data_IF_567091975033
#
_entry.id   IF_567091975033
#
_cell.length_a   1.000
_cell.length_b   1.000
_cell.length_c   1.000
_cell.angle_alpha   90.00
_cell.angle_beta   90.00
_cell.angle_gamma   90.00
#
_symmetry.space_group_name_H-M   'P 1'
#
loop_
_entity.id
_entity.type
_entity.pdbx_description
1 polymer ?
#
# COMPACT_ATOMS: atom_id res chain seq x y z
N UNK A 1 -9.80 -2.16 -24.88
CA UNK A 1 -11.23 -1.00 -24.20
C UNK A 1 -9.76 -1.50 -23.32
N UNK A 2 -9.32 -0.40 -22.20
CA UNK A 2 -8.46 0.13 -21.44
C UNK A 2 -9.53 0.31 -20.08
N UNK A 3 -9.92 -0.62 -19.70
CA UNK A 3 -11.05 0.06 -18.58
C UNK A 3 -9.91 -0.09 -17.16
N UNK A 4 -10.62 1.55 -16.99
CA UNK A 4 -9.97 2.45 -15.97
C UNK A 4 -10.46 1.21 -14.48
N UNK A 5 -9.42 1.66 -13.96
CA UNK A 5 -8.99 1.06 -12.34
C UNK A 5 -10.33 1.41 -11.48
N UNK A 6 -10.38 0.62 -10.92
CA UNK A 6 -11.82 1.19 -9.54
C UNK A 6 -11.51 1.05 -8.38
N UNK A 7 -11.64 1.72 -7.60
CA UNK A 7 -11.32 1.85 -6.00
C UNK A 7 -11.09 0.44 -5.69
N UNK A 8 -12.13 -0.24 -5.51
CA UNK A 8 -12.26 -2.02 -5.19
C UNK A 8 -11.12 -2.72 -5.81
N UNK A 9 -10.84 -2.19 -7.08
CA UNK A 9 -9.67 -2.78 -7.95
C UNK A 9 -7.97 -2.83 -6.87
N UNK A 10 -8.12 -1.24 -6.50
CA UNK A 10 -7.20 -1.15 -5.63
C UNK A 10 -6.97 -1.73 -4.45
N UNK A 11 -7.78 -1.87 -3.39
CA UNK A 11 -7.86 -2.53 -2.23
C UNK A 11 -7.56 -4.08 -2.52
N UNK A 12 -8.49 -4.58 -3.63
CA UNK A 12 -8.37 -5.98 -3.83
C UNK A 12 -6.90 -6.28 -4.66
N UNK A 13 -5.78 -5.24 -5.39
CA UNK A 13 -4.61 -5.55 -5.16
C UNK A 13 -3.45 -5.12 -4.22
N UNK A 14 -3.80 -4.47 -3.09
CA UNK A 14 -3.27 -3.92 -1.76
C UNK A 14 -3.54 -5.33 -0.66
N UNK A 15 -4.52 -6.15 -0.73
CA UNK A 15 -4.95 -7.14 -0.04
C UNK A 15 -4.11 -8.34 -0.57
N UNK A 16 -4.40 -8.76 -2.28
CA UNK A 16 -3.53 -9.58 -2.56
C UNK A 16 -1.78 -9.48 -2.51
N UNK A 17 -1.57 -8.48 -2.75
CA UNK A 17 -0.39 -8.02 -2.28
C UNK A 17 0.42 -8.07 -0.99
N UNK A 18 -0.27 -7.84 0.08
CA UNK A 18 -0.04 -8.30 1.54
C UNK A 18 -0.21 -9.78 1.76
N UNK A 19 -1.07 -10.40 1.20
CA UNK A 19 -1.15 -11.67 1.34
C UNK A 19 0.11 -12.44 0.68
N UNK A 20 0.09 -12.23 -0.52
CA UNK A 20 1.53 -12.86 -1.37
C UNK A 20 2.58 -12.47 -0.55
N UNK A 21 3.20 -11.62 0.28
CA UNK A 21 4.17 -10.87 1.04
C UNK A 21 4.34 -11.97 2.63
N UNK A 22 2.41 -12.03 2.66
CA UNK A 22 2.98 -12.85 4.28
C UNK A 22 3.08 -14.00 3.88
N UNK A 23 2.61 -14.92 2.90
CA UNK A 23 2.70 -16.30 3.28
C UNK A 23 3.31 -16.10 1.19
N UNK A 24 4.87 -16.27 0.79
CA UNK A 24 5.44 -15.64 -0.55
C UNK A 24 5.92 -17.41 -0.80
N UNK A 25 5.63 -17.59 -2.00
CA UNK A 25 5.32 -18.63 -3.23
C UNK A 25 6.76 -19.53 -2.55
N UNK A 26 6.86 -20.88 -2.49
CA UNK A 26 8.03 -21.62 -2.77
C UNK A 26 9.57 -21.04 -4.10
N UNK A 27 10.17 -20.97 -3.49
CA UNK A 27 11.56 -20.51 -4.36
C UNK A 27 11.42 -22.03 -5.67
N UNK A 28 10.92 -20.90 -6.88
CA UNK A 28 10.86 -21.37 -8.02
C UNK A 28 9.27 -21.25 -8.80
N UNK A 29 8.29 -20.97 -7.89
CA UNK A 29 7.10 -21.26 -8.06
C UNK A 29 6.30 -19.82 -9.24
N UNK A 30 7.32 -19.17 -10.10
CA UNK A 30 6.73 -18.10 -10.37
C UNK A 30 6.66 -16.96 -9.18
N UNK A 31 7.01 -15.53 -10.04
CA UNK A 31 7.98 -14.43 -8.87
C UNK A 31 6.43 -13.70 -8.56
N UNK A 32 7.10 -12.88 -7.39
CA UNK A 32 5.90 -12.33 -6.46
C UNK A 32 4.34 -11.57 -6.98
N UNK A 33 4.86 -11.33 -8.44
CA UNK A 33 3.80 -10.91 -8.70
C UNK A 33 3.21 -11.95 -9.40
N UNK A 34 2.79 -13.07 -10.11
CA UNK A 34 2.35 -14.08 -10.35
C UNK A 34 1.60 -14.85 -9.16
N UNK A 35 1.40 -14.57 -8.14
CA UNK A 35 1.28 -14.96 -6.75
C UNK A 35 0.53 -14.03 -6.46
N UNK A 36 1.05 -12.56 -6.83
CA UNK A 36 -0.24 -10.96 -6.57
C UNK A 36 -1.84 -11.65 -7.90
N UNK A 37 -1.28 -11.49 -9.20
CA UNK A 37 -2.18 -11.85 -9.77
C UNK A 37 -3.34 -13.33 -9.41
N UNK A 38 -2.91 -14.23 -8.95
CA UNK A 38 -3.76 -15.28 -8.51
C UNK A 38 -4.53 -14.93 -7.33
N UNK A 39 -4.02 -14.13 -5.88
CA UNK A 39 -4.79 -14.19 -5.38
C UNK A 39 -5.64 -13.04 -5.73
N UNK A 40 -5.25 -11.89 -6.29
CA UNK A 40 -6.36 -11.08 -6.96
C UNK A 40 -7.35 -11.40 -7.51
N UNK A 41 -7.07 -12.39 -8.76
CA UNK A 41 -8.32 -13.01 -9.15
C UNK A 41 -9.05 -13.98 -8.56
N UNK A 42 -8.56 -14.19 -7.10
CA UNK A 42 -9.54 -15.27 -6.39
C UNK A 42 -10.54 -14.15 -5.57
N UNK A 43 -9.62 -12.67 -5.40
CA UNK A 43 -10.55 -11.85 -4.51
C UNK A 43 -11.65 -10.76 -5.45
N UNK A 44 -11.92 -11.53 -6.80
CA UNK A 44 -12.64 -10.67 -8.12
C UNK A 44 -12.75 -11.84 -8.55
N UNK A 45 -14.22 -11.47 -9.31
CA UNK A 45 -14.99 -12.10 -10.07
C UNK A 45 -14.04 -12.52 -11.48
N UNK A 46 -13.64 -13.55 -11.97
CA UNK A 46 -12.92 -14.23 -13.05
C UNK A 46 -13.01 -13.08 -14.22
N UNK A 47 -13.89 -12.15 -14.96
CA UNK A 47 -14.55 -11.55 -15.43
C UNK A 47 -13.41 -9.95 -16.07
N UNK A 48 -12.67 -10.36 -14.68
CA UNK A 48 -11.87 -8.81 -14.83
C UNK A 48 -10.57 -8.72 -14.39
N UNK A 49 -10.03 -10.40 -15.10
CA UNK A 49 -8.61 -10.59 -14.97
C UNK A 49 -7.72 -9.51 -15.38
N UNK A 50 -6.74 -9.25 -14.63
CA UNK A 50 -5.73 -8.03 -14.96
C UNK A 50 -4.28 -8.82 -15.46
N UNK A 51 -3.50 -8.48 -16.02
CA UNK A 51 -2.07 -8.65 -16.21
C UNK A 51 -1.04 -8.78 -15.40
N UNK A 52 -0.05 -9.45 -15.19
CA UNK A 52 0.76 -9.09 -14.04
C UNK A 52 1.35 -7.84 -14.66
N UNK A 53 1.61 -7.21 -15.90
CA UNK A 53 2.23 -5.85 -16.15
C UNK A 53 1.74 -4.76 -15.11
N UNK A 54 -0.10 -5.05 -16.05
CA UNK A 54 -0.90 -3.53 -15.21
C UNK A 54 -1.03 -3.91 -13.66
N UNK A 55 -1.54 -5.39 -13.21
CA UNK A 55 -0.96 -5.25 -11.53
C UNK A 55 0.14 -4.78 -10.85
N UNK A 56 1.03 -4.77 -11.68
CA UNK A 56 2.53 -4.45 -10.79
C UNK A 56 2.71 -2.48 -11.30
N UNK A 57 2.31 -2.03 -12.51
CA UNK A 57 2.25 -1.10 -12.69
C UNK A 57 1.46 -0.08 -11.96
N UNK A 58 0.15 -0.58 -11.26
CA UNK A 58 -1.05 0.16 -10.84
C UNK A 58 -0.57 0.44 -9.78
N UNK A 59 -0.35 -0.82 -8.69
CA UNK A 59 0.68 -0.78 -7.35
C UNK A 59 1.15 0.29 -7.33
N UNK A 60 2.54 0.04 -8.21
CA UNK A 60 3.41 1.32 -7.91
C UNK A 60 2.87 3.04 -7.56
N UNK A 61 1.31 2.73 -8.60
CA UNK A 61 0.75 4.00 -8.37
C UNK A 61 0.30 4.52 -7.26
N UNK A 62 -0.77 3.30 -6.81
CA UNK A 62 -1.16 3.58 -5.27
C UNK A 62 0.12 3.39 -4.56
N UNK A 63 0.84 2.53 -4.39
CA UNK A 63 2.02 3.28 -3.25
C UNK A 63 3.27 4.16 -3.41
N UNK A 64 2.86 4.89 -4.83
CA UNK A 64 3.76 6.25 -4.48
C UNK A 64 3.30 7.53 -4.22
N UNK A 65 1.58 7.32 -4.19
CA UNK A 65 0.48 8.12 -3.88
C UNK A 65 0.37 7.91 -1.92
N UNK A 66 0.44 6.65 -1.78
CA UNK A 66 0.16 6.50 -0.28
C UNK A 66 1.42 6.95 0.64
N UNK A 67 2.69 6.60 -0.26
CA UNK A 67 4.48 7.05 0.72
C UNK A 67 4.02 9.03 0.39
N UNK A 68 2.99 9.34 -0.31
CA UNK A 68 3.16 10.44 -0.33
C UNK A 68 2.28 11.33 0.70
N UNK A 69 1.06 10.61 1.06
CA UNK A 69 0.11 10.36 2.09
C UNK A 69 0.94 10.61 3.24
N UNK A 70 1.45 9.21 3.49
CA UNK A 70 2.63 9.33 4.49
C UNK A 70 3.70 10.54 5.08
N UNK A 71 3.46 11.47 3.89
CA UNK A 71 4.42 11.81 4.58
C UNK A 71 3.79 13.04 5.00
N UNK A 72 2.90 13.52 4.71
CA UNK A 72 1.78 14.61 5.51
C UNK A 72 1.23 14.01 7.04
N UNK A 73 1.27 12.58 6.93
CA UNK A 73 0.93 12.17 7.90
C UNK A 73 1.99 12.08 8.98
N UNK A 74 3.10 11.80 9.02
CA UNK A 74 4.34 11.88 9.99
C UNK A 74 4.52 13.38 9.70
N UNK A 75 3.94 14.42 9.07
CA UNK A 75 4.82 15.54 9.75
C UNK A 75 3.36 16.42 11.19
N UNK A 76 2.11 15.59 10.51
CA UNK A 76 0.92 15.67 12.45
C UNK A 76 1.56 14.87 12.78
N UNK A 77 1.80 13.74 13.00
CA UNK A 77 2.26 12.95 13.88
C UNK A 77 3.46 13.82 14.86
N UNK A 78 4.31 14.44 14.26
CA UNK A 78 5.37 14.86 14.78
C UNK A 78 4.96 16.45 15.59
N UNK A 79 4.47 17.08 14.43
CA UNK A 79 3.91 18.63 15.31
C UNK A 79 2.66 18.42 16.30
N UNK A 80 2.03 16.86 16.23
CA UNK A 80 0.49 17.03 16.81
C UNK A 80 0.51 15.47 17.47
N UNK A 81 1.60 15.44 18.31
CA UNK A 81 1.97 14.26 19.32
C UNK A 81 0.62 14.01 20.40
N UNK A 82 0.50 14.91 21.27
CA UNK A 82 -0.49 15.13 22.05
C UNK A 82 -2.35 14.60 21.23
N UNK A 83 -2.49 14.51 20.03
CA UNK A 83 -3.39 14.15 19.37
C UNK A 83 -3.51 12.59 19.34
N UNK A 84 -4.83 11.82 19.14
CA UNK A 84 -5.03 10.36 18.99
C UNK A 84 -4.48 10.63 17.46
N UNK A 85 -4.73 9.07 17.22
CA UNK A 85 -4.10 8.73 15.62
C UNK A 85 -5.22 9.12 14.64
N UNK A 86 -6.48 8.99 15.08
CA UNK A 86 -7.90 9.70 13.81
C UNK A 86 -7.44 11.06 13.76
N UNK A 87 -7.41 11.69 14.44
CA UNK A 87 -7.48 13.18 14.75
C UNK A 87 -6.69 13.30 13.56
N UNK A 88 -5.10 13.07 13.78
CA UNK A 88 -3.85 13.16 13.24
C UNK A 88 -4.15 13.00 11.74
N UNK A 89 -4.85 11.77 11.65
CA UNK A 89 -5.14 11.27 10.03
C UNK A 89 -6.14 12.24 9.59
N UNK A 90 -7.20 12.67 10.10
CA UNK A 90 -7.97 13.52 10.04
C UNK A 90 -7.26 15.04 8.93
N UNK A 91 -6.25 15.21 10.11
CA UNK A 91 -5.57 16.34 9.99
C UNK A 91 -4.72 16.46 9.09
N UNK A 92 -4.06 15.20 8.87
CA UNK A 92 -3.08 15.11 7.55
C UNK A 92 -3.77 14.93 5.69
N UNK A 93 -5.23 14.14 6.37
CA UNK A 93 -6.25 14.77 5.17
C UNK A 93 -6.44 15.62 4.50
N UNK A 94 -6.51 16.40 5.66
CA UNK A 94 -6.88 18.28 5.46
C UNK A 94 -5.73 18.55 4.72
N UNK A 95 -4.57 18.67 5.18
CA UNK A 95 -3.29 19.23 4.64
C UNK A 95 -3.20 18.49 3.43
N UNK A 96 -3.15 17.71 2.82
CA UNK A 96 -2.68 16.69 1.92
C UNK A 96 -4.04 17.26 0.72
N UNK A 97 -5.38 17.53 1.07
CA UNK A 97 -6.22 18.11 0.32
C UNK A 97 -5.95 19.55 -0.18
N UNK A 98 -5.73 20.13 0.90
CA UNK A 98 -5.07 21.28 0.53
C UNK A 98 -4.36 21.86 -0.22
N UNK A 99 -3.15 20.86 -0.10
CA UNK A 99 -1.75 20.96 -1.26
C UNK A 99 -1.85 20.29 -2.65
N UNK A 100 -2.74 18.95 -2.33
CA UNK A 100 -2.82 18.26 -3.79
C UNK A 100 -4.07 18.67 -4.63
N UNK A 101 -5.18 19.52 -4.18
CA UNK A 101 -6.23 20.31 -5.09
C UNK A 101 -6.95 18.85 -4.97
N UNK A 102 -6.96 17.71 -4.90
CA UNK A 102 -7.45 16.47 -4.80
C UNK A 102 -7.83 15.55 -3.31
N UNK A 103 -8.96 14.79 -3.17
CA UNK A 103 -9.09 13.93 -2.44
C UNK A 103 -8.19 12.53 -2.52
N UNK A 104 -7.97 12.27 -1.32
CA UNK A 104 -6.90 11.46 -1.07
C UNK A 104 -7.41 10.02 -0.93
N UNK A 105 -7.80 9.13 -2.04
CA UNK A 105 -8.29 8.19 -2.60
C UNK A 105 -8.87 6.79 -1.56
N UNK A 106 -7.28 6.71 -1.37
CA UNK A 106 -6.42 5.04 -1.06
C UNK A 106 -6.29 4.87 0.69
N UNK A 107 -7.41 5.55 1.34
CA UNK A 107 -6.89 5.72 2.34
C UNK A 107 -6.72 4.16 3.59
N UNK A 108 -7.54 3.38 3.44
CA UNK A 108 -7.71 2.26 3.51
C UNK A 108 -6.62 1.38 2.88
N UNK A 109 -5.69 1.81 1.31
CA UNK A 109 -4.57 0.95 1.43
C UNK A 109 -3.52 1.95 1.85
N UNK A 110 -3.56 2.79 2.45
CA UNK A 110 -2.15 3.61 2.68
C UNK A 110 -2.40 2.71 4.40
N UNK A 111 -3.72 2.01 5.41
CA UNK A 111 -2.89 2.08 6.52
C UNK A 111 -2.55 0.44 6.14
N UNK A 112 -3.14 -0.27 5.06
CA UNK A 112 -2.52 -1.55 4.45
C UNK A 112 -1.08 -1.16 4.91
N UNK A 113 -0.61 -0.64 3.46
CA UNK A 113 0.86 -0.48 2.91
C UNK A 113 1.29 0.14 4.30
N UNK A 114 0.84 1.05 5.46
CA UNK A 114 2.38 1.68 6.41
C UNK A 114 2.08 0.34 7.38
N UNK A 115 1.14 -0.55 7.97
CA UNK A 115 1.35 -1.46 9.07
C UNK A 115 2.52 -2.41 8.52
N UNK A 116 2.58 -2.79 6.98
CA UNK A 116 3.53 -3.75 6.30
C UNK A 116 4.98 -3.44 6.24
N UNK A 117 5.24 -2.16 5.24
CA UNK A 117 6.03 -1.09 4.53
C UNK A 117 6.53 -0.82 5.51
N UNK A 118 6.21 0.55 6.69
CA UNK A 118 6.74 1.76 7.26
C UNK A 118 7.33 0.81 8.14
N UNK A 119 6.34 0.07 9.08
CA UNK A 119 7.35 -0.59 10.39
C UNK A 119 8.22 -1.76 9.98
N UNK A 120 7.56 -2.33 9.37
CA UNK A 120 8.34 -3.50 8.93
C UNK A 120 9.55 -3.51 8.53
N UNK A 121 9.70 -2.34 7.08
CA UNK A 121 10.81 -2.11 6.61
C UNK A 121 12.12 -0.96 7.48
N UNK A 122 11.83 -0.61 8.81
CA UNK A 122 12.54 0.18 10.19
C UNK A 122 12.70 -1.68 11.03
N UNK A 123 12.05 -2.22 11.21
CA UNK A 123 12.54 -3.51 11.67
C UNK A 123 13.69 -4.00 11.07
N UNK A 124 13.41 -4.44 10.33
CA UNK A 124 14.41 -4.90 9.31
C UNK A 124 15.84 -4.21 8.88
N UNK A 125 15.69 -3.20 8.67
CA UNK A 125 16.93 -2.41 8.53
C UNK A 125 17.36 -2.38 10.26
N UNK A 126 17.05 -2.06 11.37
CA UNK A 126 17.70 -2.27 12.60
C UNK A 126 17.89 -3.79 12.94
N UNK A 127 17.58 -4.57 12.51
CA UNK A 127 17.86 -6.09 12.62
C UNK A 127 19.35 -6.61 11.74
N UNK A 128 18.99 -5.80 10.51
CA UNK A 128 20.36 -6.74 9.70
C UNK A 128 21.43 -5.80 9.96
N UNK A 129 21.37 -4.68 10.31
CA UNK A 129 22.60 -3.54 11.38
C UNK A 129 23.17 -4.04 12.37
N UNK A 130 22.28 -4.50 13.36
CA UNK A 130 22.30 -5.14 14.85
C UNK A 130 23.10 -6.68 14.67
N UNK A 131 23.03 -7.48 14.12
CA UNK A 131 23.69 -9.19 14.13
C UNK A 131 24.56 -8.59 12.95
N UNK A 132 25.07 -7.34 12.71
CA UNK A 132 26.47 -7.16 11.78
C UNK A 132 27.36 -6.55 12.36
N UNK A 133 27.41 -6.35 13.51
CA UNK A 133 28.55 -5.46 14.36
C UNK A 133 29.08 -6.08 15.22
#
# INVERSE_FOLDING_TARGET
MTTSWTDVEDIALCEAWEEAMTNPPPRGQGGLWLRVQQIFAQLRDPDHNRIVDALSSRFRVVRLECERFDRYFKKVEREMSDLVEDDQKEVALINNRHDEGHEFKHVSEWEAIRIWFLDFFLLCFVYFFYVYV
#
